data_IF_036985770846
#
_entry.id   IF_036985770846
#
_cell.length_a   1.000
_cell.length_b   1.000
_cell.length_c   1.000
_cell.angle_alpha   90.00
_cell.angle_beta   90.00
_cell.angle_gamma   90.00
#
_symmetry.space_group_name_H-M   'P 1'
#
loop_
_entity.id
_entity.type
_entity.pdbx_description
1 polymer ?
#
# COMPACT_ATOMS: atom_id res chain seq x y z
N UNK A 1 -27.66 22.16 6.41
CA UNK A 1 -26.54 21.60 5.66
C UNK A 1 -26.73 20.11 4.81
N UNK A 2 -26.44 20.47 3.60
CA UNK A 2 -26.81 19.09 2.38
C UNK A 2 -24.99 18.29 2.10
N UNK A 3 -25.14 17.22 1.92
CA UNK A 3 -23.88 16.66 1.80
C UNK A 3 -24.72 15.05 0.77
N UNK A 4 -23.67 14.93 -0.32
CA UNK A 4 -24.38 13.67 -1.37
C UNK A 4 -23.37 12.26 -0.76
N UNK A 5 -23.57 11.26 -0.39
CA UNK A 5 -23.08 10.22 -0.26
C UNK A 5 -23.08 9.01 -1.85
N UNK A 6 -22.09 8.67 -2.10
CA UNK A 6 -22.10 8.21 -3.32
C UNK A 6 -21.35 6.38 -2.67
N UNK A 7 -22.10 5.56 -3.15
CA UNK A 7 -21.79 4.14 -2.29
C UNK A 7 -21.08 3.14 -3.45
N UNK A 8 -20.34 2.25 -3.31
CA UNK A 8 -19.67 1.07 -4.16
C UNK A 8 -21.06 -0.01 -3.57
N UNK A 9 -20.14 -1.23 -4.40
CA UNK A 9 -20.44 -2.74 -4.19
C UNK A 9 -19.90 -3.14 -3.03
N UNK A 10 -20.79 -3.97 -1.90
CA UNK A 10 -22.00 -4.34 -2.27
C UNK A 10 -22.67 -3.11 -1.79
N UNK A 11 -22.73 -2.20 -0.96
CA UNK A 11 -23.88 -0.84 -0.27
C UNK A 11 -24.26 -0.63 -0.83
N UNK A 12 -24.41 -0.53 -2.61
CA UNK A 12 -25.62 0.46 -3.31
C UNK A 12 -26.45 -0.79 -3.15
N UNK A 13 -26.56 -2.02 -3.24
CA UNK A 13 -27.51 -3.24 -3.15
C UNK A 13 -28.29 -3.03 -2.06
N UNK A 14 -27.44 -2.98 -1.02
CA UNK A 14 -28.73 -2.73 0.48
C UNK A 14 -28.90 -1.80 0.62
N UNK A 15 -28.59 -0.68 0.17
CA UNK A 15 -29.42 0.90 0.13
C UNK A 15 -30.04 1.11 -0.87
N UNK A 16 -30.14 0.09 -2.04
CA UNK A 16 -31.08 0.18 -3.50
C UNK A 16 -30.97 1.35 -4.37
N UNK A 17 -29.72 2.31 -3.87
CA UNK A 17 -29.20 3.21 -4.39
C UNK A 17 -27.53 3.68 -4.43
N UNK A 18 -27.41 4.34 -5.61
CA UNK A 18 -25.33 4.41 -5.96
C UNK A 18 -25.24 5.67 -5.08
N UNK A 19 -26.58 6.65 -4.30
CA UNK A 19 -26.25 7.75 -4.15
C UNK A 19 -27.42 8.33 -3.51
N UNK A 20 -27.19 9.07 -2.26
CA UNK A 20 -28.06 9.13 -1.25
C UNK A 20 -27.72 10.63 -1.23
N UNK A 21 -28.79 11.48 -0.49
CA UNK A 21 -28.55 12.84 -0.09
C UNK A 21 -29.03 13.26 1.42
N UNK A 22 -28.18 13.63 1.73
CA UNK A 22 -28.26 13.41 3.88
C UNK A 22 -28.35 15.36 3.86
N UNK A 23 -29.42 15.36 4.66
CA UNK A 23 -30.06 17.17 5.05
C UNK A 23 -29.36 16.61 6.62
N UNK A 24 -28.51 17.83 6.96
CA UNK A 24 -28.29 17.70 8.47
C UNK A 24 -28.78 19.46 9.10
N UNK A 25 -29.87 19.67 10.02
CA UNK A 25 -30.85 20.33 10.65
C UNK A 25 -29.25 20.84 11.16
N UNK A 26 -28.66 21.05 11.77
CA UNK A 26 -27.71 21.41 12.83
C UNK A 26 -25.89 21.05 12.96
N UNK A 27 -24.97 21.78 13.26
CA UNK A 27 -23.73 21.49 13.21
C UNK A 27 -23.25 20.70 14.74
N UNK A 28 -21.72 19.81 15.07
CA UNK A 28 -21.34 19.99 14.03
C UNK A 28 -21.62 18.42 12.81
N UNK A 29 -21.43 18.61 11.55
CA UNK A 29 -22.00 17.12 10.96
C UNK A 29 -20.57 16.79 11.14
N UNK A 30 -20.76 15.22 10.99
CA UNK A 30 -19.27 14.51 10.58
C UNK A 30 -19.63 13.37 9.70
N UNK A 31 -18.15 12.95 9.50
CA UNK A 31 -18.42 11.57 9.17
C UNK A 31 -18.79 10.10 9.48
N UNK A 32 -18.83 10.04 11.18
CA UNK A 32 -19.57 9.50 11.78
C UNK A 32 -20.75 9.45 12.14
N UNK A 33 -21.48 11.11 11.74
CA UNK A 33 -22.96 11.61 12.20
C UNK A 33 -23.54 10.97 10.52
N UNK A 34 -22.85 10.82 9.47
CA UNK A 34 -23.31 10.53 8.25
C UNK A 34 -23.68 9.17 8.51
N UNK A 35 -22.64 8.19 8.58
CA UNK A 35 -22.79 6.83 8.77
C UNK A 35 -23.77 5.98 9.73
N UNK A 36 -23.42 6.56 11.33
CA UNK A 36 -24.81 6.48 11.44
C UNK A 36 -26.46 6.79 11.02
N UNK A 37 -26.63 8.09 10.01
CA UNK A 37 -27.59 8.01 9.67
C UNK A 37 -27.89 7.15 8.48
N UNK A 38 -26.86 6.64 7.79
CA UNK A 38 -26.76 5.63 6.88
C UNK A 38 -27.33 4.06 7.61
N UNK A 39 -26.55 3.63 8.59
CA UNK A 39 -27.28 2.59 9.34
C UNK A 39 -28.55 2.86 9.77
N UNK A 40 -28.78 3.75 10.23
CA UNK A 40 -30.63 4.08 10.70
C UNK A 40 -31.64 3.95 9.79
N UNK A 41 -31.33 4.58 8.15
CA UNK A 41 -32.01 4.90 7.07
C UNK A 41 -32.38 3.20 6.59
N UNK A 42 -31.34 3.09 6.12
CA UNK A 42 -31.40 1.61 5.28
C UNK A 42 -31.05 0.38 6.02
N UNK A 43 -31.90 -0.27 6.30
CA UNK A 43 -31.96 -1.28 6.87
C UNK A 43 -31.12 -2.82 5.62
N UNK A 44 -29.89 -2.74 6.42
CA UNK A 44 -29.11 -3.91 5.79
C UNK A 44 -27.57 -3.10 5.43
N UNK A 45 -27.67 -1.55 5.51
CA UNK A 45 -26.23 -0.88 5.71
C UNK A 45 -25.36 -1.48 6.87
N UNK A 46 -25.85 -1.73 7.84
CA UNK A 46 -24.97 -2.11 8.59
C UNK A 46 -24.47 -3.72 8.28
N UNK A 47 -24.98 -4.84 7.95
CA UNK A 47 -24.46 -6.53 7.58
C UNK A 47 -23.26 -5.90 5.95
N UNK A 48 -23.63 -5.03 5.26
CA UNK A 48 -22.71 -5.17 4.10
C UNK A 48 -21.65 -4.16 4.51
N UNK A 49 -21.80 -2.95 5.48
CA UNK A 49 -20.77 -1.88 5.73
C UNK A 49 -19.66 -2.84 6.41
N UNK A 50 -20.35 -4.04 7.29
CA UNK A 50 -19.18 -5.07 7.99
C UNK A 50 -18.36 -6.00 6.78
N UNK A 51 -19.28 -5.92 5.88
CA UNK A 51 -18.71 -7.00 4.71
C UNK A 51 -19.33 -8.26 4.83
N UNK A 52 -20.37 -8.87 5.91
CA UNK A 52 -21.32 -9.82 5.70
C UNK A 52 -21.44 -10.42 4.67
N UNK A 53 -21.24 -11.44 4.22
CA UNK A 53 -20.89 -12.19 3.23
C UNK A 53 -19.97 -12.21 1.87
N UNK A 54 -19.22 -10.91 2.06
CA UNK A 54 -18.10 -11.03 1.44
C UNK A 54 -16.80 -12.19 1.58
N UNK A 55 -16.44 -12.54 1.18
CA UNK A 55 -15.03 -13.94 1.06
C UNK A 55 -13.76 -13.20 1.53
N UNK A 56 -13.38 -11.89 1.29
CA UNK A 56 -12.65 -11.56 2.15
C UNK A 56 -12.94 -9.96 2.49
N UNK A 57 -13.00 -9.48 3.91
CA UNK A 57 -13.10 -8.40 4.67
C UNK A 57 -12.11 -7.37 4.64
N UNK A 58 -12.61 -6.82 3.66
CA UNK A 58 -11.51 -5.27 3.09
C UNK A 58 -12.67 -4.59 3.83
N UNK A 59 -12.01 -3.52 4.81
CA UNK A 59 -12.85 -2.67 5.51
C UNK A 59 -13.08 -1.42 4.21
N UNK A 60 -13.95 -0.70 4.46
CA UNK A 60 -14.77 -0.02 3.38
C UNK A 60 -13.89 0.79 3.57
N UNK A 61 -13.31 2.31 2.38
CA UNK A 61 -12.75 2.89 2.68
C UNK A 61 -13.86 4.27 2.56
N UNK A 62 -13.63 5.52 3.12
CA UNK A 62 -14.07 6.90 3.35
C UNK A 62 -13.63 7.78 2.58
N UNK A 63 -14.13 8.63 1.62
CA UNK A 63 -13.75 9.75 1.39
C UNK A 63 -13.94 10.86 0.81
N UNK A 64 -13.67 12.05 1.44
CA UNK A 64 -14.70 12.70 1.35
C UNK A 64 -13.89 14.09 0.21
N UNK A 65 -14.49 14.38 -0.59
CA UNK A 65 -13.88 15.57 -2.10
C UNK A 65 -12.41 15.22 -2.35
N UNK A 66 -12.65 13.68 -1.86
CA UNK A 66 -11.34 12.67 -2.82
C UNK A 66 -9.96 12.40 -1.45
N UNK A 67 -10.31 13.22 -0.46
CA UNK A 67 -9.40 13.03 0.61
C UNK A 67 -9.68 11.80 1.61
N UNK A 68 -9.15 11.28 1.59
CA UNK A 68 -9.31 9.81 2.54
C UNK A 68 -9.18 9.80 4.01
N UNK A 69 -10.78 9.53 4.86
CA UNK A 69 -10.77 9.74 6.21
C UNK A 69 -10.22 8.54 6.33
N UNK A 70 -8.93 9.00 7.26
CA UNK A 70 -8.34 7.78 8.19
C UNK A 70 -9.15 6.89 9.22
N UNK A 71 -8.79 5.54 8.94
CA UNK A 71 -10.07 4.84 10.10
C UNK A 71 -9.77 5.49 11.55
N UNK A 72 -10.69 5.69 12.36
CA UNK A 72 -10.84 6.30 13.43
C UNK A 72 -10.85 7.82 13.93
N UNK A 73 -10.96 8.47 12.28
CA UNK A 73 -10.75 10.13 12.68
C UNK A 73 -12.45 10.30 12.30
N UNK A 74 -13.77 9.81 11.99
CA UNK A 74 -14.84 9.92 11.10
C UNK A 74 -15.24 10.58 12.29
N UNK A 75 -15.52 10.69 13.28
CA UNK A 75 -15.53 11.63 14.89
C UNK A 75 -15.22 13.02 14.26
N UNK A 76 -13.90 13.36 14.15
CA UNK A 76 -13.21 14.53 14.59
C UNK A 76 -13.79 15.01 12.73
N UNK A 77 -13.49 14.26 12.06
CA UNK A 77 -13.93 14.96 10.35
C UNK A 77 -15.16 15.62 10.10
N UNK A 78 -15.17 16.92 9.89
CA UNK A 78 -16.08 17.60 9.96
C UNK A 78 -16.73 17.60 8.86
N UNK A 79 -17.67 17.77 8.22
CA UNK A 79 -18.60 17.84 6.88
C UNK A 79 -18.51 19.33 7.01
N UNK A 80 -18.58 19.82 5.49
CA UNK A 80 -19.31 21.19 5.32
C UNK A 80 -20.81 20.98 4.22
N UNK A 81 -21.22 22.39 3.89
CA UNK A 81 -22.63 22.08 2.78
C UNK A 81 -21.91 21.77 1.51
N UNK A 82 -22.52 20.94 1.02
CA UNK A 82 -21.63 20.55 -0.87
C UNK A 82 -21.03 19.40 -0.63
N UNK A 83 -20.51 18.88 0.61
CA UNK A 83 -19.41 18.22 0.51
C UNK A 83 -19.62 16.26 -0.07
N UNK A 84 -18.92 15.69 -0.74
CA UNK A 84 -19.40 14.40 -1.18
C UNK A 84 -18.72 13.60 -0.62
N UNK A 85 -19.34 12.44 0.36
CA UNK A 85 -18.84 11.63 0.52
C UNK A 85 -18.91 10.11 -0.50
N UNK A 86 -17.54 9.71 -0.39
CA UNK A 86 -17.57 8.25 -1.49
C UNK A 86 -17.60 6.96 -0.07
N UNK A 87 -18.40 6.07 -0.30
CA UNK A 87 -18.12 4.64 1.00
C UNK A 87 -18.10 3.48 -0.77
N UNK A 88 -16.85 2.92 -0.41
CA UNK A 88 -17.02 1.84 -1.42
C UNK A 88 -15.95 0.57 -0.90
N UNK A 89 -16.47 -0.43 -1.04
CA UNK A 89 -15.65 -1.31 -0.79
C UNK A 89 -14.06 -1.83 -1.70
N UNK A 90 -12.86 -1.26 -1.12
CA UNK A 90 -11.65 -1.89 -2.10
C UNK A 90 -12.29 -2.97 -2.39
N UNK A 91 -12.22 -3.12 -3.83
CA UNK A 91 -12.69 -4.31 -4.51
C UNK A 91 -12.26 -5.42 -3.63
N UNK A 92 -12.82 -6.87 -3.76
CA UNK A 92 -11.89 -8.22 -3.73
C UNK A 92 -10.62 -8.51 -4.13
N UNK A 93 -9.38 -8.21 -3.65
CA UNK A 93 -8.64 -7.84 -4.81
C UNK A 93 -8.50 -6.18 -4.96
N UNK A 94 -8.67 -5.11 -4.47
CA UNK A 94 -8.39 -3.50 -4.40
C UNK A 94 -7.33 -3.30 -4.67
N UNK A 95 -6.77 -2.33 -5.55
CA UNK A 95 -5.71 -1.76 -6.09
C UNK A 95 -4.89 -1.24 -5.20
N UNK A 96 -5.27 -1.49 -3.35
CA UNK A 96 -4.57 -0.93 -2.35
C UNK A 96 -3.99 -1.89 -1.26
N UNK A 97 -4.45 -3.07 -2.02
CA UNK A 97 -3.85 -4.05 -0.54
C UNK A 97 -2.42 -4.78 -0.62
N UNK A 98 -1.99 -5.17 0.15
CA UNK A 98 -0.50 -6.10 -0.07
C UNK A 98 -0.81 -7.17 -1.24
N UNK A 99 0.40 -7.33 -1.59
CA UNK A 99 0.50 -8.55 -2.71
C UNK A 99 0.52 -9.69 -1.49
N UNK A 100 -0.11 -10.87 -1.47
CA UNK A 100 0.04 -11.69 -0.78
C UNK A 100 1.21 -12.70 -0.62
N UNK A 101 1.67 -13.38 0.10
CA UNK A 101 2.62 -14.21 -0.14
C UNK A 101 3.13 -14.72 -0.91
N UNK A 102 1.76 -15.84 -1.78
CA UNK A 102 1.64 -16.45 -2.71
C UNK A 102 1.79 -15.66 -4.02
N UNK A 103 2.13 -14.01 -4.26
CA UNK A 103 2.78 -13.95 -5.29
C UNK A 103 4.05 -14.07 -5.26
N UNK A 104 4.94 -13.99 -4.02
CA UNK A 104 6.17 -13.68 -4.02
C UNK A 104 6.51 -15.24 -4.01
N UNK A 105 5.71 -16.54 -3.51
CA UNK A 105 6.01 -17.64 -2.99
C UNK A 105 6.34 -18.16 -4.87
N UNK A 106 6.44 -17.51 -6.04
CA UNK A 106 6.52 -18.18 -7.22
C UNK A 106 8.38 -18.02 -7.57
N UNK A 107 8.47 -18.22 -9.28
CA UNK A 107 9.65 -18.48 -9.79
C UNK A 107 10.40 -16.76 -9.74
N UNK A 108 11.40 -16.34 -9.51
CA UNK A 108 11.93 -14.70 -9.27
C UNK A 108 11.76 -14.58 -10.55
N UNK A 109 12.11 -15.29 -11.73
CA UNK A 109 12.19 -14.00 -12.87
C UNK A 109 10.36 -14.06 -13.72
N UNK A 110 9.41 -14.85 -13.10
CA UNK A 110 8.06 -14.63 -13.16
C UNK A 110 7.71 -13.30 -12.02
N UNK A 111 8.20 -13.31 -10.76
CA UNK A 111 7.84 -12.26 -9.75
C UNK A 111 8.41 -10.95 -10.47
N UNK A 112 9.91 -10.73 -10.76
CA UNK A 112 10.34 -9.84 -11.15
C UNK A 112 9.12 -8.96 -12.80
N UNK A 113 9.04 -9.30 -13.24
CA UNK A 113 7.90 -9.13 -14.49
C UNK A 113 7.20 -8.70 -13.67
N UNK A 114 6.27 -9.46 -13.45
CA UNK A 114 4.82 -9.39 -12.53
C UNK A 114 5.04 -8.56 -11.68
N UNK A 115 5.94 -7.78 -11.18
CA UNK A 115 6.58 -6.42 -10.25
C UNK A 115 6.79 -4.80 -10.77
N UNK A 116 6.74 -4.97 -12.04
CA UNK A 116 6.47 -3.83 -13.03
C UNK A 116 5.06 -3.20 -13.63
N UNK A 117 5.23 -2.26 -13.00
CA UNK A 117 3.84 -1.38 -12.45
C UNK A 117 3.27 -1.22 -11.80
N UNK A 118 3.28 -2.68 -10.50
CA UNK A 118 3.18 -2.45 -9.09
C UNK A 118 3.44 -1.23 -8.55
N UNK A 119 2.59 -0.83 -7.20
CA UNK A 119 3.01 0.26 -6.87
C UNK A 119 3.61 -0.11 -5.44
N UNK A 120 4.86 0.46 -5.14
CA UNK A 120 5.45 0.23 -4.25
C UNK A 120 5.13 1.00 -3.12
N UNK A 121 4.84 1.12 -1.81
CA UNK A 121 4.13 2.03 -0.73
C UNK A 121 5.18 2.01 0.38
N UNK A 122 5.24 3.15 0.75
CA UNK A 122 5.80 3.55 2.64
C UNK A 122 4.95 4.26 2.79
N UNK A 123 4.34 3.68 4.03
CA UNK A 123 3.57 4.62 5.35
C UNK A 123 4.56 4.72 6.54
N UNK A 124 4.65 6.27 6.98
CA UNK A 124 5.81 6.92 7.20
C UNK A 124 4.60 7.66 7.88
N UNK A 125 4.51 7.71 10.03
CA UNK A 125 3.56 8.70 10.75
C UNK A 125 2.49 9.06 9.88
N UNK A 126 1.53 8.13 9.49
CA UNK A 126 0.61 8.14 8.79
C UNK A 126 0.48 8.82 7.19
N UNK A 127 1.47 9.61 6.72
CA UNK A 127 1.68 10.07 5.55
C UNK A 127 2.46 8.67 4.41
N UNK A 128 1.74 8.52 3.78
CA UNK A 128 1.58 7.63 2.56
C UNK A 128 2.60 8.14 1.14
N UNK A 129 4.05 7.22 0.95
CA UNK A 129 5.25 7.55 -0.23
C UNK A 129 4.25 6.30 -1.01
N UNK A 130 4.34 6.81 -1.94
CA UNK A 130 4.20 5.62 -3.72
C UNK A 130 5.10 5.78 -4.66
N UNK A 131 5.21 4.60 -5.51
CA UNK A 131 5.56 4.89 -6.72
C UNK A 131 5.37 3.62 -7.37
N UNK A 132 5.37 3.65 -9.11
CA UNK A 132 5.05 2.64 -9.67
C UNK A 132 6.21 2.07 -10.07
N UNK A 133 6.47 0.53 -9.41
CA UNK A 133 7.89 0.03 -10.06
C UNK A 133 8.10 0.36 -11.34
N UNK A 134 9.23 0.61 -11.95
CA UNK A 134 9.54 0.73 -13.30
C UNK A 134 10.86 -0.03 -13.63
N UNK A 135 11.96 -0.35 -12.48
CA UNK A 135 13.38 -0.91 -13.20
C UNK A 135 13.14 -1.65 -11.52
N UNK A 136 13.50 -3.17 -11.98
CA UNK A 136 14.17 -4.52 -10.99
C UNK A 136 15.20 -5.40 -11.85
N UNK A 137 15.73 -6.26 -10.96
CA UNK A 137 16.85 -6.74 -11.06
C UNK A 137 17.00 -8.12 -10.28
N UNK A 138 17.06 -9.00 -11.11
CA UNK A 138 16.81 -10.62 -10.27
C UNK A 138 17.86 -11.48 -9.86
N UNK A 139 18.68 -12.15 -8.69
CA UNK A 139 19.36 -12.60 -8.43
C UNK A 139 18.58 -13.93 -7.70
N UNK A 140 19.48 -15.01 -8.72
CA UNK A 140 18.78 -16.14 -8.13
C UNK A 140 19.67 -17.39 -7.86
N UNK A 141 19.13 -17.82 -6.59
CA UNK A 141 20.54 -19.42 -5.97
C UNK A 141 21.76 -18.66 -6.04
N UNK A 142 22.59 -19.61 -5.47
CA UNK A 142 24.20 -19.55 -5.19
C UNK A 142 25.42 -19.55 -6.21
N UNK A 143 24.34 -19.84 -7.08
CA UNK A 143 24.93 -20.41 -8.81
C UNK A 143 25.44 -18.80 -9.14
N UNK A 144 24.44 -17.83 -8.99
CA UNK A 144 24.47 -16.53 -9.84
C UNK A 144 25.69 -15.92 -9.14
N UNK A 145 26.82 -15.61 -10.23
CA UNK A 145 27.91 -15.28 -9.42
C UNK A 145 27.89 -13.49 -8.97
N UNK A 146 26.51 -12.98 -9.23
CA UNK A 146 26.29 -11.32 -9.17
C UNK A 146 25.26 -11.30 -7.96
N UNK A 147 24.82 -12.40 -7.22
CA UNK A 147 23.87 -12.63 -6.52
C UNK A 147 25.24 -12.24 -4.96
N UNK A 148 24.13 -12.00 -4.10
CA UNK A 148 24.77 -12.21 -2.98
C UNK A 148 24.92 -13.26 -2.04
N UNK A 149 24.19 -14.33 -2.90
CA UNK A 149 24.10 -15.79 -2.23
C UNK A 149 25.24 -16.52 -3.11
N UNK A 150 25.80 -15.90 -3.67
CA UNK A 150 27.15 -17.10 -4.52
C UNK A 150 28.04 -17.17 -3.39
N UNK A 151 28.49 -16.62 -2.50
CA UNK A 151 29.51 -17.83 -1.35
C UNK A 151 28.73 -18.00 -0.71
N UNK A 152 27.49 -18.57 -0.70
CA UNK A 152 26.88 -19.41 0.70
C UNK A 152 25.84 -18.31 1.45
N UNK A 153 25.09 -19.07 2.13
CA UNK A 153 24.83 -18.40 3.43
C UNK A 153 25.25 -17.36 4.21
N UNK A 154 25.37 -16.21 4.58
CA UNK A 154 25.87 -15.64 5.49
C UNK A 154 25.05 -15.03 6.32
N UNK A 155 25.73 -14.14 7.47
CA UNK A 155 24.96 -13.32 8.41
C UNK A 155 24.14 -12.19 7.88
N UNK A 156 24.80 -11.55 6.64
CA UNK A 156 24.24 -10.42 5.75
C UNK A 156 23.16 -10.76 4.70
N UNK A 157 23.04 -12.19 4.24
CA UNK A 157 22.57 -12.12 3.29
C UNK A 157 21.47 -13.54 3.85
N UNK A 158 21.42 -13.65 4.89
CA UNK A 158 20.24 -14.94 5.60
C UNK A 158 18.76 -14.45 5.31
N UNK A 159 18.09 -13.40 4.63
CA UNK A 159 17.02 -13.00 4.51
C UNK A 159 16.79 -13.77 3.17
N UNK A 160 17.68 -13.27 2.17
CA UNK A 160 17.42 -14.08 1.11
C UNK A 160 17.01 -15.42 0.90
N UNK A 161 17.23 -16.39 2.04
CA UNK A 161 16.84 -17.63 2.54
C UNK A 161 15.80 -17.66 3.35
N UNK A 162 15.04 -16.62 3.46
CA UNK A 162 13.58 -16.61 4.63
C UNK A 162 12.53 -16.99 3.67
N UNK A 163 11.37 -16.21 4.32
CA UNK A 163 10.10 -16.93 3.27
C UNK A 163 9.78 -15.67 2.33
N UNK A 164 9.31 -15.74 0.89
CA UNK A 164 8.64 -15.38 0.41
C UNK A 164 8.08 -14.18 0.74
N UNK A 165 7.95 -13.01 0.17
CA UNK A 165 7.66 -11.73 0.61
C UNK A 165 8.19 -11.28 1.71
N UNK A 166 9.54 -11.18 2.31
CA UNK A 166 10.38 -10.42 3.19
C UNK A 166 11.23 -9.71 2.19
N UNK A 167 11.56 -8.57 2.83
CA UNK A 167 12.15 -7.02 2.64
C UNK A 167 13.55 -7.82 2.58
N UNK A 168 14.04 -7.60 2.23
CA UNK A 168 16.26 -7.71 1.85
C UNK A 168 16.75 -6.30 1.90
N UNK A 169 16.87 -6.21 3.49
CA UNK A 169 17.52 -4.14 2.44
C UNK A 169 19.10 -4.35 3.46
N UNK A 170 20.27 -3.47 2.79
CA UNK A 170 21.60 -4.15 2.46
C UNK A 170 22.41 -2.57 2.53
N UNK A 171 22.71 -2.43 3.34
CA UNK A 171 23.96 -0.91 3.26
C UNK A 171 25.31 -1.27 2.06
N UNK A 172 24.93 -0.07 1.16
CA UNK A 172 26.23 -0.51 -0.08
C UNK A 172 27.21 1.39 0.24
N UNK A 173 28.41 1.09 -0.46
CA UNK A 173 29.34 1.88 -0.49
C UNK A 173 29.51 2.87 0.43
N UNK A 174 29.13 2.04 1.88
CA UNK A 174 29.26 3.31 2.87
C UNK A 174 27.98 4.71 3.27
N UNK A 175 27.04 4.49 2.52
CA UNK A 175 26.05 5.53 2.22
C UNK A 175 24.70 5.42 1.95
N UNK A 176 24.69 4.30 1.10
CA UNK A 176 23.48 4.11 0.15
C UNK A 176 22.96 2.68 0.78
N UNK A 177 20.98 2.54 0.66
CA UNK A 177 20.54 1.44 0.88
C UNK A 177 20.28 0.58 -0.10
N UNK A 178 19.63 -0.68 -0.54
CA UNK A 178 19.28 -1.35 -1.19
C UNK A 178 18.22 -1.96 -0.99
N UNK A 179 17.01 -1.83 -1.58
CA UNK A 179 15.64 -3.09 -1.12
C UNK A 179 15.56 -4.00 -2.20
N UNK A 180 15.46 -5.46 -1.58
CA UNK A 180 14.84 -6.28 -2.06
C UNK A 180 14.07 -6.79 -1.61
N UNK A 181 13.25 -7.59 -2.14
CA UNK A 181 11.65 -8.39 -2.35
C UNK A 181 12.55 -10.40 -2.19
N UNK A 182 12.12 -11.17 -1.34
CA UNK A 182 12.33 -12.19 -1.27
C UNK A 182 11.04 -12.96 -2.41
N UNK A 183 11.76 -14.27 -2.89
CA UNK A 183 10.85 -14.88 -3.72
C UNK A 183 11.02 -16.19 -3.22
N UNK A 184 10.45 -17.08 -4.09
CA UNK A 184 10.75 -18.33 -4.10
C UNK A 184 10.33 -19.25 -2.96
N UNK A 185 10.86 -20.53 -2.57
CA UNK A 185 10.32 -20.76 -1.51
C UNK A 185 11.49 -20.79 -0.11
N UNK A 186 11.20 -20.96 1.15
CA UNK A 186 12.04 -20.75 1.95
C UNK A 186 13.15 -21.50 2.40
N UNK A 187 14.42 -21.20 2.40
CA UNK A 187 15.60 -22.28 2.49
C UNK A 187 16.26 -22.05 0.53
N UNK A 188 15.77 -21.60 -0.24
CA UNK A 188 16.14 -21.35 -2.00
C UNK A 188 16.56 -19.51 -1.71
N UNK A 189 17.69 -19.67 -2.15
CA UNK A 189 18.01 -17.78 -2.17
C UNK A 189 17.70 -17.32 -3.19
N UNK A 190 16.60 -16.25 -3.34
CA UNK A 190 16.00 -15.84 -4.45
C UNK A 190 15.44 -14.08 -3.82
N UNK A 191 15.91 -13.31 -4.89
CA UNK A 191 15.57 -11.38 -4.24
C UNK A 191 15.53 -11.01 -5.62
N UNK A 192 14.41 -10.04 -5.85
CA UNK A 192 14.22 -9.02 -6.62
C UNK A 192 14.67 -7.60 -6.19
N UNK A 193 16.10 -6.83 -6.82
CA UNK A 193 16.27 -5.80 -6.38
C UNK A 193 15.11 -4.61 -7.06
N UNK A 194 14.79 -3.60 -6.49
CA UNK A 194 13.86 -2.38 -6.78
C UNK A 194 14.96 -1.43 -6.93
N UNK A 195 15.15 -1.13 -8.55
CA UNK A 195 16.11 -0.17 -8.56
C UNK A 195 15.62 1.08 -9.36
N UNK A 196 14.63 1.07 -9.17
CA UNK A 196 13.82 2.55 -9.65
C UNK A 196 12.10 2.38 -9.37
N UNK A 197 11.49 3.61 -8.96
CA UNK A 197 9.77 4.03 -9.17
C UNK A 197 9.33 5.31 -9.90
N UNK A 198 8.46 5.09 -10.59
CA UNK A 198 8.05 6.81 -10.68
C UNK A 198 6.83 7.48 -9.68
N UNK A 199 7.50 8.21 -8.91
CA UNK A 199 6.82 8.45 -8.09
C UNK A 199 4.90 8.95 -8.43
N UNK A 200 4.43 8.50 -7.49
CA UNK A 200 2.65 8.84 -7.05
C UNK A 200 2.14 9.65 -6.17
N UNK A 201 2.78 9.21 -5.24
CA UNK A 201 2.18 10.06 -3.57
C UNK A 201 3.19 10.29 -3.54
N UNK A 202 3.16 11.47 -2.18
CA UNK A 202 3.96 11.68 -1.36
C UNK A 202 5.23 12.53 -2.17
N UNK A 203 5.34 12.87 -3.32
CA UNK A 203 6.54 13.23 -4.05
C UNK A 203 7.10 14.78 -2.99
N UNK A 204 6.44 15.49 -2.48
CA UNK A 204 7.73 16.49 -2.05
C UNK A 204 7.97 16.34 -0.89
N UNK A 205 7.54 15.37 -0.02
CA UNK A 205 8.21 14.74 0.86
C UNK A 205 9.27 13.88 0.89
N UNK A 206 9.18 13.24 -0.34
CA UNK A 206 10.50 12.13 -1.53
C UNK A 206 11.65 13.67 -1.93
N UNK A 207 11.36 14.75 -2.61
CA UNK A 207 11.59 15.64 -2.89
C UNK A 207 12.64 16.53 -1.81
N UNK A 208 12.18 16.48 -0.33
CA UNK A 208 12.31 17.15 0.89
C UNK A 208 13.72 16.38 1.06
N UNK A 209 13.85 14.73 1.38
CA UNK A 209 14.63 13.55 1.92
C UNK A 209 16.27 13.84 0.70
N UNK A 210 15.86 14.33 -0.49
CA UNK A 210 16.46 14.58 -2.00
C UNK A 210 17.00 16.09 -1.89
N UNK A 211 17.12 16.70 -0.66
CA UNK A 211 17.63 17.82 -0.76
C UNK A 211 16.83 18.83 -2.05
N UNK A 212 15.44 18.71 -2.22
CA UNK A 212 14.30 19.55 -3.36
C UNK A 212 14.45 19.18 -4.35
N UNK A 213 15.14 18.23 -4.99
CA UNK A 213 15.66 17.32 -6.47
C UNK A 213 14.30 16.67 -6.70
N UNK A 214 13.44 17.25 -7.90
CA UNK A 214 12.39 16.42 -8.45
C UNK A 214 12.97 15.80 -9.29
N UNK A 215 13.84 15.92 -10.20
CA UNK A 215 14.61 15.18 -11.23
C UNK A 215 15.07 14.08 -11.24
N UNK A 216 15.29 13.00 -11.14
CA UNK A 216 15.57 11.73 -11.12
C UNK A 216 15.81 11.59 -9.45
N UNK A 217 14.46 11.53 -9.30
CA UNK A 217 13.63 11.56 -7.46
C UNK A 217 14.02 10.10 -6.87
N UNK A 218 13.67 8.60 -8.45
CA UNK A 218 13.57 7.63 -7.53
C UNK A 218 14.22 6.46 -8.79
N UNK A 219 14.94 6.86 -9.76
CA UNK A 219 15.43 6.35 -10.79
C UNK A 219 16.67 5.52 -10.43
N UNK A 220 16.81 4.89 -9.28
CA UNK A 220 18.13 3.84 -8.75
C UNK A 220 18.07 3.73 -7.37
N UNK A 221 18.96 2.88 -7.40
CA UNK A 221 18.37 1.87 -6.00
C UNK A 221 18.39 2.20 -4.91
N UNK A 222 19.68 3.49 -4.58
CA UNK A 222 20.16 4.19 -3.38
C UNK A 222 19.16 5.28 -3.47
N UNK A 223 18.93 5.69 -4.36
CA UNK A 223 17.70 6.74 -4.56
C UNK A 223 16.37 6.91 -4.38
N UNK A 224 16.32 5.96 -5.11
CA UNK A 224 14.62 5.67 -3.61
C UNK A 224 14.64 5.32 -2.55
N UNK A 225 15.29 4.56 -2.26
CA UNK A 225 15.59 3.96 -0.65
C UNK A 225 15.50 5.38 0.10
N UNK A 226 16.60 6.35 -0.38
CA UNK A 226 16.50 7.92 0.32
C UNK A 226 15.61 8.58 0.00
N UNK A 227 14.85 8.39 -1.06
CA UNK A 227 13.12 9.25 -1.24
C UNK A 227 12.42 8.82 -0.23
N UNK A 228 12.12 7.53 -0.34
CA UNK A 228 11.07 6.68 0.34
C UNK A 228 10.99 6.48 1.94
N UNK A 229 12.95 7.16 2.31
CA UNK A 229 13.42 6.50 3.77
C UNK A 229 12.95 5.06 3.99
N UNK A 230 13.73 4.43 3.21
CA UNK A 230 14.04 2.90 3.53
C UNK A 230 15.72 2.38 4.20
N UNK A 231 15.60 2.15 5.16
CA UNK A 231 17.20 1.76 6.16
C UNK A 231 16.85 0.42 6.37
N UNK A 232 17.91 0.06 7.19
CA UNK A 232 18.25 -1.44 7.31
C UNK A 232 17.36 -1.70 8.69
N UNK A 233 16.46 -0.87 9.64
CA UNK A 233 15.34 -0.88 10.01
C UNK A 233 14.20 -1.86 9.30
N UNK A 234 14.30 -2.04 8.74
CA UNK A 234 12.89 -2.67 7.41
C UNK A 234 13.95 -3.94 6.71
N UNK A 235 14.65 -4.70 7.05
CA UNK A 235 15.45 -5.41 6.72
C UNK A 235 14.45 -6.42 7.63
N UNK A 236 14.75 -7.47 6.88
CA UNK A 236 13.24 -8.87 7.43
C UNK A 236 11.71 -8.13 7.43
N UNK A 237 11.67 -7.05 6.99
CA UNK A 237 9.75 -6.57 7.26
C UNK A 237 9.24 -7.49 6.21
N UNK A 238 7.97 -7.94 6.53
CA UNK A 238 6.96 -9.09 5.87
C UNK A 238 5.92 -7.75 5.02
N UNK A 239 6.50 -7.95 3.70
CA UNK A 239 5.88 -6.25 2.55
C UNK A 239 4.15 -7.55 2.23
N UNK A 240 3.99 -7.87 3.14
CA UNK A 240 2.31 -8.86 3.04
C UNK A 240 1.33 -8.42 4.45
N UNK A 241 2.38 -7.57 5.18
CA UNK A 241 1.39 -7.34 6.41
C UNK A 241 0.84 -5.92 5.67
N UNK A 242 1.51 -5.28 5.03
CA UNK A 242 0.82 -3.94 4.95
C UNK A 242 0.54 -2.57 5.88
N UNK A 243 1.35 -2.66 6.65
CA UNK A 243 1.52 -1.23 8.05
C UNK A 243 2.41 -0.37 7.68
N UNK A 244 3.71 -0.76 7.08
CA UNK A 244 4.79 -0.27 6.87
C UNK A 244 5.74 0.42 5.46
N UNK A 245 6.04 -1.24 5.42
CA UNK A 245 6.58 -1.15 3.63
C UNK A 245 5.77 -2.42 2.76
N UNK A 246 5.14 -2.04 1.81
CA UNK A 246 4.64 -3.21 0.82
C UNK A 246 4.30 -2.70 -0.59
N UNK A 247 4.01 -3.51 -1.19
CA UNK A 247 3.62 -3.30 -2.77
C UNK A 247 1.82 -4.11 -3.01
N UNK A 248 1.04 -3.41 -3.72
CA UNK A 248 -0.01 -3.27 -4.54
C UNK A 248 0.29 -3.58 -5.62
N UNK A 249 -1.12 -3.78 -6.34
CA UNK A 249 -1.59 -4.30 -8.09
C UNK A 249 -0.73 -3.03 -8.20
#
# INVERSE_FOLDING_TARGET
>A
MQVTVRLGEPLTRSVGALRVSLQFDSEPATVAGALHRLSNEYPGFDAAFRGEGIGHVNPYRVYVNARQVPAGDEDRWRLVDGDKIYIFLPAAGGQDAPLPQAFYARPTLTVARDLLGRRLVRCLDGQRLSGRIAEVEAYIGEDDRASHAAPGRTKRNRPMYGAPGLAYVYFIYGMYFCLNVVTETEGFPAAILIRGIEPDEGIAAMAARRAGRLRNLADGPGKLCQAMAIDRALNCHDLTAGRELWIEP
#
